data_IF_991977828649
#
_entry.id   IF_991977828649
#
_cell.length_a   1.000
_cell.length_b   1.000
_cell.length_c   1.000
_cell.angle_alpha   90.00
_cell.angle_beta   90.00
_cell.angle_gamma   90.00
#
_symmetry.space_group_name_H-M   'P 1'
#
loop_
_entity.id
_entity.type
_entity.pdbx_description
1 polymer ?
#
# COMPACT_ATOMS: atom_id res chain seq x y z
N UNK A 1 -9.52 -1.26 8.82
CA UNK A 1 -10.69 -2.58 8.92
C UNK A 1 -10.07 -3.17 10.13
N UNK A 2 -9.25 -3.34 10.60
CA UNK A 2 -8.81 -4.16 11.51
C UNK A 2 -8.27 -5.51 11.14
N UNK A 3 -7.82 -5.70 9.92
CA UNK A 3 -7.60 -7.21 9.03
C UNK A 3 -5.96 -7.21 8.54
N UNK A 4 -5.33 -8.22 8.48
CA UNK A 4 -4.40 -8.08 8.16
C UNK A 4 -4.00 -7.72 6.13
N UNK A 5 -3.00 -7.35 5.18
CA UNK A 5 -3.38 -6.82 4.26
C UNK A 5 -1.65 -7.05 3.89
N UNK A 6 -1.37 -7.90 2.55
CA UNK A 6 0.02 -7.36 2.12
C UNK A 6 -0.15 -7.05 0.67
N UNK A 7 0.58 -6.24 0.43
CA UNK A 7 1.25 -5.63 -1.07
C UNK A 7 2.48 -6.22 -1.38
N UNK A 8 2.62 -7.48 -2.30
CA UNK A 8 3.55 -8.05 -2.10
C UNK A 8 4.48 -7.00 -3.19
N UNK A 9 5.44 -7.65 -3.46
CA UNK A 9 6.58 -6.66 -4.65
C UNK A 9 6.55 -6.72 -5.90
N UNK A 10 6.07 -5.66 -6.53
CA UNK A 10 6.40 -5.38 -8.22
C UNK A 10 6.38 -6.74 -8.93
N UNK A 11 5.55 -7.36 -9.52
CA UNK A 11 5.65 -8.38 -10.55
C UNK A 11 5.80 -9.55 -9.31
N UNK A 12 5.80 -9.55 -8.79
CA UNK A 12 5.57 -11.04 -7.90
C UNK A 12 4.41 -11.67 -8.14
N UNK A 13 3.14 -11.21 -8.60
CA UNK A 13 1.77 -11.55 -9.08
C UNK A 13 1.31 -10.20 -10.31
N UNK A 14 1.50 -11.75 -11.04
CA UNK A 14 1.12 -11.37 -12.21
C UNK A 14 -0.56 -10.54 -12.23
N UNK A 15 -0.08 -9.30 -13.29
CA UNK A 15 -1.35 -8.03 -13.44
C UNK A 15 -2.04 -8.61 -14.57
N UNK A 16 -1.79 -9.42 -15.26
CA UNK A 16 -2.61 -10.08 -17.11
C UNK A 16 -4.29 -10.71 -16.01
N UNK A 17 -4.90 -9.43 -16.35
CA UNK A 17 -6.33 -9.87 -16.51
C UNK A 17 -6.86 -8.18 -15.43
N UNK A 18 -5.74 -7.84 -14.80
CA UNK A 18 -6.07 -6.87 -14.07
C UNK A 18 -6.55 -5.21 -14.54
N UNK A 19 -7.63 -4.91 -14.33
CA UNK A 19 -8.06 -3.82 -14.90
C UNK A 19 -6.97 -2.29 -14.62
N UNK A 20 -5.98 -2.17 -15.86
CA UNK A 20 -4.72 -1.15 -15.21
C UNK A 20 -5.31 0.33 -14.75
N UNK A 21 -5.15 0.53 -13.66
CA UNK A 21 -5.08 2.08 -13.14
C UNK A 21 -3.94 2.69 -14.00
N UNK A 22 -2.62 2.13 -12.64
CA UNK A 22 -1.62 3.02 -12.56
C UNK A 22 -0.28 1.68 -13.38
N UNK A 23 -0.04 1.27 -14.45
CA UNK A 23 0.38 0.14 -14.48
C UNK A 23 1.92 -0.39 -14.30
N UNK A 24 2.60 0.74 -14.04
CA UNK A 24 3.84 0.83 -13.00
C UNK A 24 4.35 0.59 -11.75
N UNK A 25 2.82 0.89 -11.09
CA UNK A 25 2.54 1.04 -9.62
C UNK A 25 1.51 -0.08 -8.76
N UNK A 26 0.64 -0.63 -10.08
CA UNK A 26 -0.49 -1.48 -9.61
C UNK A 26 0.36 -3.02 -9.28
N UNK A 27 0.12 -3.37 -8.24
CA UNK A 27 0.25 -4.82 -7.56
C UNK A 27 -0.98 -5.52 -7.03
N UNK A 28 -1.46 -7.01 -7.20
CA UNK A 28 -2.60 -7.71 -6.55
C UNK A 28 -2.10 -7.80 -5.43
N UNK A 29 -2.90 -7.66 -3.95
CA UNK A 29 -1.97 -8.14 -3.18
C UNK A 29 -2.96 -8.98 -2.43
N UNK A 30 -3.36 -9.33 -1.33
CA UNK A 30 -4.21 -10.27 -0.21
C UNK A 30 -4.60 -9.80 0.91
N UNK A 31 -5.77 -9.53 1.29
CA UNK A 31 -6.03 -9.95 2.70
C UNK A 31 -7.25 -10.73 3.30
N UNK A 32 -6.47 -11.06 4.35
CA UNK A 32 -6.60 -12.04 5.78
C UNK A 32 -7.20 -11.81 6.91
N UNK A 33 -7.87 -12.67 7.58
CA UNK A 33 -8.05 -12.75 9.10
C UNK A 33 -7.11 -12.64 10.12
N UNK A 34 -5.77 -13.61 9.16
CA UNK A 34 -4.50 -13.33 9.80
C UNK A 34 -3.30 -13.07 8.82
N UNK A 35 -1.84 -13.22 9.58
CA UNK A 35 -0.61 -13.35 8.89
C UNK A 35 -0.54 -14.60 8.14
N UNK A 36 -1.18 -15.99 8.54
CA UNK A 36 -1.24 -17.41 8.14
C UNK A 36 -2.06 -16.95 6.43
N UNK A 37 -3.45 -16.58 6.78
CA UNK A 37 -4.25 -16.39 5.83
C UNK A 37 -3.55 -15.93 4.97
N UNK A 38 -3.15 -14.75 4.86
CA UNK A 38 -2.64 -13.52 3.34
C UNK A 38 -1.50 -14.47 3.20
N UNK A 39 -0.46 -15.48 3.73
CA UNK A 39 0.48 -16.05 3.43
C UNK A 39 0.31 -17.14 2.61
N UNK A 40 -1.00 -17.81 2.87
CA UNK A 40 -1.87 -18.74 2.30
C UNK A 40 -2.58 -18.96 0.70
N UNK A 41 -2.77 -17.51 0.85
CA UNK A 41 -3.13 -16.79 -0.30
C UNK A 41 -2.05 -16.03 -1.36
N UNK A 42 -1.04 -15.90 -0.98
CA UNK A 42 -0.09 -14.78 -1.53
C UNK A 42 0.61 -16.31 -2.39
N UNK A 43 0.91 -17.32 -1.84
CA UNK A 43 1.10 -18.79 -1.98
C UNK A 43 0.77 -19.47 -3.29
N UNK A 44 -0.63 -18.93 -3.42
CA UNK A 44 -1.45 -19.52 -4.70
C UNK A 44 -1.03 -18.82 -5.64
N UNK A 45 -1.41 -17.35 -5.47
CA UNK A 45 -1.58 -16.29 -6.87
C UNK A 45 -0.50 -15.86 -6.96
N UNK A 46 1.05 -16.33 -6.37
CA UNK A 46 2.23 -15.59 -6.23
C UNK A 46 3.21 -16.12 -7.72
N UNK A 47 3.65 -16.06 -9.15
CA UNK A 47 4.58 -16.45 -9.76
C UNK A 47 4.93 -15.77 -10.97
N UNK A 48 5.56 -16.22 -11.67
CA UNK A 48 5.75 -16.30 -13.12
C UNK A 48 4.16 -16.60 -13.98
N UNK A 49 4.22 -15.72 -14.64
CA UNK A 49 3.06 -15.57 -15.68
C UNK A 49 3.95 -15.10 -17.40
N UNK A 50 3.35 -16.26 -18.00
CA UNK A 50 4.13 -15.72 -20.01
C UNK A 50 3.22 -14.99 -19.73
N UNK A 51 2.16 -14.27 -19.56
CA UNK A 51 0.81 -13.19 -20.46
C UNK A 51 1.18 -12.16 -19.97
N UNK A 52 2.30 -12.13 -18.71
CA UNK A 52 2.61 -10.37 -18.12
C UNK A 52 4.12 -10.33 -18.31
N UNK A 53 4.78 -9.74 -19.22
CA UNK A 53 5.99 -9.16 -19.50
C UNK A 53 6.24 -8.55 -18.01
N UNK A 54 5.62 -8.09 -17.21
CA UNK A 54 6.57 -7.41 -16.31
C UNK A 54 6.54 -8.42 -14.98
N UNK A 55 5.80 -9.63 -15.21
CA UNK A 55 5.78 -10.68 -13.93
C UNK A 55 7.34 -11.02 -14.09
N UNK A 56 8.01 -11.49 -12.63
CA UNK A 56 9.15 -11.58 -12.42
C UNK A 56 8.92 -13.22 -12.16
N UNK A 57 10.63 -13.48 -12.68
CA UNK A 57 10.63 -15.16 -13.01
C UNK A 57 11.29 -15.84 -11.71
N UNK A 58 11.34 -14.90 -10.32
CA UNK A 58 11.61 -15.07 -9.09
C UNK A 58 10.79 -16.29 -8.65
N UNK A 59 11.55 -17.29 -7.94
CA UNK A 59 10.65 -18.28 -7.10
C UNK A 59 10.03 -17.96 -6.31
N UNK A 60 9.15 -18.40 -6.06
CA UNK A 60 7.70 -18.52 -5.02
C UNK A 60 8.23 -19.66 -4.18
N UNK A 61 8.90 -18.74 -2.41
CA UNK A 61 9.25 -19.73 -1.91
C UNK A 61 7.47 -20.07 -1.21
N UNK A 62 7.85 -21.40 -0.25
CA UNK A 62 6.71 -21.60 0.56
C UNK A 62 6.60 -21.16 1.62
N UNK A 63 5.68 -19.65 1.55
CA UNK A 63 5.72 -18.73 2.48
C UNK A 63 5.15 -19.52 4.08
N UNK A 64 4.30 -20.79 4.05
CA UNK A 64 3.86 -20.89 5.05
C UNK A 64 5.04 -21.99 6.32
N UNK A 65 5.77 -22.04 5.36
CA UNK A 65 6.73 -23.18 5.51
C UNK A 65 7.74 -22.21 7.24
N UNK A 66 7.82 -21.01 6.98
CA UNK A 66 8.43 -20.13 8.06
C UNK A 66 7.58 -19.85 9.05
N UNK A 67 6.46 -20.15 9.13
CA UNK A 67 5.43 -19.77 10.20
C UNK A 67 5.49 -20.45 11.29
N UNK A 68 6.12 -20.39 12.19
CA UNK A 68 6.15 -21.03 13.16
C UNK A 68 5.05 -21.33 14.16
N UNK A 69 4.75 -22.58 14.58
CA UNK A 69 3.83 -22.30 15.83
C UNK A 69 3.68 -21.70 17.19
N UNK A 70 3.08 -20.93 17.97
CA UNK A 70 3.44 -20.05 18.97
C UNK A 70 4.16 -21.14 20.49
N UNK A 71 3.80 -22.38 20.29
CA UNK A 71 4.99 -23.40 21.36
C UNK A 71 6.05 -23.99 20.43
N UNK A 72 6.68 -23.25 20.02
CA UNK A 72 8.01 -23.54 19.47
C UNK A 72 8.83 -22.36 19.51
N UNK A 73 7.85 -21.55 19.60
CA UNK A 73 8.30 -20.00 19.72
C UNK A 73 10.01 -19.99 20.96
N UNK A 74 11.20 -19.23 20.47
CA UNK A 74 12.11 -19.21 21.36
C UNK A 74 11.46 -18.27 22.89
N UNK A 75 12.26 -17.88 23.57
CA UNK A 75 11.99 -16.58 24.55
C UNK A 75 12.12 -15.00 23.58
N UNK A 76 12.68 -15.11 22.56
CA UNK A 76 13.31 -13.78 21.88
C UNK A 76 13.36 -14.11 20.54
N UNK A 77 12.30 -14.25 20.02
CA UNK A 77 11.90 -15.55 18.61
C UNK A 77 12.37 -14.28 17.27
N UNK A 78 12.21 -12.78 17.51
CA UNK A 78 12.53 -11.58 16.83
C UNK A 78 14.50 -11.42 16.70
N UNK A 79 15.31 -12.06 17.85
CA UNK A 79 16.67 -11.74 17.88
C UNK A 79 17.63 -11.28 16.76
N UNK A 80 18.59 -10.22 16.87
CA UNK A 80 18.70 -9.67 15.73
C UNK A 80 18.26 -9.78 14.16
N UNK A 81 16.81 -8.88 14.48
CA UNK A 81 16.17 -8.75 13.39
C UNK A 81 16.41 -7.09 14.06
N UNK A 82 16.99 -6.64 12.74
CA UNK A 82 17.04 -4.97 12.64
C UNK A 82 15.46 -4.06 11.79
N UNK A 83 15.22 -3.33 12.50
CA UNK A 83 13.76 -2.72 12.28
C UNK A 83 14.21 -1.18 12.38
N UNK A 84 14.02 -0.40 11.08
CA UNK A 84 13.97 1.05 11.17
C UNK A 84 12.34 1.63 11.29
N UNK A 85 12.22 2.56 12.23
CA UNK A 85 11.21 2.90 12.44
C UNK A 85 11.39 4.55 11.56
N UNK A 86 10.48 4.73 10.61
CA UNK A 86 10.85 5.90 9.48
C UNK A 86 9.75 7.04 10.35
N UNK A 87 11.34 8.19 10.57
CA UNK A 87 10.93 9.30 11.69
C UNK A 87 10.07 9.98 10.92
N UNK A 88 10.08 10.71 9.30
CA UNK A 88 8.82 11.67 9.14
C UNK A 88 7.63 10.65 9.18
N UNK A 89 7.27 9.33 9.15
CA UNK A 89 5.74 8.95 9.36
C UNK A 89 5.69 9.55 11.30
N UNK A 90 5.94 9.69 11.92
CA UNK A 90 5.30 9.56 13.09
C UNK A 90 5.69 11.40 13.62
N UNK A 91 5.38 12.43 12.78
CA UNK A 91 5.64 13.87 12.92
C UNK A 91 4.18 14.50 12.60
N UNK A 92 4.61 15.49 11.49
CA UNK A 92 3.25 16.59 11.92
C UNK A 92 2.43 16.02 10.70
N UNK A 93 1.32 16.14 10.95
CA UNK A 93 0.12 15.71 10.28
C UNK A 93 -0.62 13.82 10.59
N UNK A 94 -0.11 13.65 11.51
CA UNK A 94 -0.27 12.02 12.25
C UNK A 94 -0.93 12.17 13.76
N UNK A 95 -2.23 11.35 13.79
CA UNK A 95 -2.86 11.78 15.27
C UNK A 95 -2.25 10.98 16.28
N UNK A 96 -2.04 11.86 17.66
CA UNK A 96 -1.39 11.37 18.43
C UNK A 96 -1.41 9.69 19.33
N UNK A 97 -3.03 9.74 18.93
CA UNK A 97 -3.14 8.25 19.00
C UNK A 97 -2.57 6.93 18.12
N UNK A 98 -2.23 7.27 16.77
CA UNK A 98 -1.77 6.64 16.16
C UNK A 98 0.06 6.43 16.60
N UNK A 99 0.31 7.60 16.57
CA UNK A 99 1.50 7.38 17.23
C UNK A 99 1.99 6.89 18.07
N UNK A 100 1.14 6.68 19.01
CA UNK A 100 1.45 5.92 20.74
C UNK A 100 0.65 4.09 20.51
N UNK A 101 -0.08 3.60 19.62
CA UNK A 101 -0.18 2.78 19.18
C UNK A 101 1.17 2.16 18.42
N UNK A 102 2.25 3.05 17.45
CA UNK A 102 3.24 2.54 16.66
C UNK A 102 4.27 2.45 17.67
N UNK A 103 4.57 3.09 18.41
CA UNK A 103 5.69 3.39 19.45
C UNK A 103 5.59 1.79 20.18
N UNK A 104 3.98 1.59 21.02
CA UNK A 104 3.83 0.38 22.08
C UNK A 104 4.09 -1.16 21.06
N UNK A 105 3.68 -0.91 19.32
CA UNK A 105 3.90 -2.46 18.51
C UNK A 105 5.52 -2.31 18.47
N UNK A 106 6.34 -0.49 18.38
CA UNK A 106 7.83 -1.02 18.30
C UNK A 106 8.40 -1.39 19.74
N UNK A 107 7.59 -1.12 20.77
CA UNK A 107 8.28 -1.51 21.82
C UNK A 107 8.16 -3.08 22.23
N UNK A 108 6.69 -3.62 21.56
CA UNK A 108 6.70 -4.84 22.09
C UNK A 108 7.52 -5.91 21.23
N UNK A 109 8.28 -5.33 19.62
CA UNK A 109 9.10 -5.79 18.82
C UNK A 109 10.38 -6.49 19.18
N UNK A 110 10.67 -4.63 20.12
CA UNK A 110 12.21 -4.90 21.07
C UNK A 110 11.86 -5.83 22.40
N UNK A 111 10.49 -6.08 23.31
CA UNK A 111 10.27 -7.05 23.75
C UNK A 111 11.07 -8.93 23.33
N UNK A 112 10.41 -9.03 22.13
CA UNK A 112 10.39 -10.24 21.48
C UNK A 112 11.97 -10.27 20.89
N UNK A 113 12.68 -9.16 21.29
CA UNK A 113 14.31 -9.33 20.86
C UNK A 113 14.82 -8.60 19.90
N UNK A 114 13.98 -8.08 19.16
CA UNK A 114 14.84 -7.34 17.96
C UNK A 114 15.15 -6.19 18.41
N UNK A 115 16.39 -5.57 17.06
CA UNK A 115 16.96 -4.05 17.70
C UNK A 115 15.71 -2.97 16.72
N UNK A 116 15.17 -2.00 17.37
CA UNK A 116 14.35 -1.06 17.17
C UNK A 116 15.03 0.39 17.02
N UNK A 117 15.15 0.88 15.77
CA UNK A 117 15.50 2.44 15.72
C UNK A 117 15.18 3.17 14.99
N UNK A 118 15.13 4.47 15.10
CA UNK A 118 14.14 5.28 14.24
C UNK A 118 15.49 5.74 12.93
N UNK A 119 14.80 6.03 11.71
CA UNK A 119 15.72 6.08 10.28
C UNK A 119 14.84 7.22 9.85
N UNK A 120 15.69 8.74 9.69
CA UNK A 120 15.40 9.59 8.96
C UNK A 120 15.16 9.28 7.32
N UNK A 121 14.28 9.48 6.30
CA UNK A 121 14.02 9.35 4.75
C UNK A 121 13.56 10.80 4.60
N UNK A 122 14.23 11.55 4.28
CA UNK A 122 14.20 13.27 4.16
C UNK A 122 13.20 13.22 2.62
N UNK A 123 13.32 12.59 1.81
CA UNK A 123 12.63 12.34 0.39
C UNK A 123 11.15 11.77 0.55
N UNK A 124 10.37 10.91 1.94
CA UNK A 124 9.71 10.32 1.80
C UNK A 124 8.34 11.58 1.97
N UNK A 125 8.54 12.78 1.95
CA UNK A 125 7.96 13.89 1.11
C UNK A 125 7.22 14.01 0.23
N UNK A 126 8.45 13.32 -0.40
CA UNK A 126 8.31 13.97 -1.82
C UNK A 126 7.83 12.75 -2.85
N UNK A 127 7.01 11.83 -2.17
CA UNK A 127 6.70 10.49 -2.88
C UNK A 127 5.18 10.50 -2.86
N UNK A 128 4.23 11.66 -2.43
CA UNK A 128 2.45 12.17 -2.72
C UNK A 128 2.77 12.61 -3.65
N UNK A 129 3.20 13.90 -4.00
CA UNK A 129 2.69 14.72 -5.17
C UNK A 129 3.85 13.82 -6.33
N UNK A 130 4.59 13.48 -6.39
CA UNK A 130 4.93 12.52 -7.87
C UNK A 130 4.41 11.25 -7.70
N UNK A 131 4.21 10.59 -7.18
CA UNK A 131 2.52 9.59 -7.29
C UNK A 131 1.37 9.93 -7.87
N UNK A 132 1.09 10.91 -7.29
CA UNK A 132 -0.31 11.47 -8.24
C UNK A 132 -0.02 11.95 -9.60
N UNK A 133 1.01 12.46 -9.59
CA UNK A 133 1.94 12.93 -11.03
C UNK A 133 1.89 11.63 -11.93
N UNK A 134 2.67 10.96 -11.72
CA UNK A 134 3.06 9.39 -12.47
C UNK A 134 1.67 8.34 -12.02
N UNK A 135 1.06 8.13 -11.45
CA UNK A 135 -0.57 7.37 -11.21
C UNK A 135 -1.29 8.13 -12.23
N UNK A 136 -2.02 9.29 -12.19
CA UNK A 136 -2.71 10.07 -12.72
C UNK A 136 -2.01 10.07 -14.68
N UNK A 137 -1.22 9.97 -14.78
CA UNK A 137 -0.53 10.10 -16.12
C UNK A 137 -0.34 8.94 -17.17
N UNK A 138 -0.69 8.13 -16.10
CA UNK A 138 -0.48 6.55 -16.40
C UNK A 138 -2.15 6.34 -17.23
N UNK A 139 -3.08 6.28 -15.74
CA UNK A 139 -4.17 6.46 -15.99
C UNK A 139 -5.24 7.03 -17.23
N UNK A 140 -4.38 8.05 -17.46
CA UNK A 140 -4.95 8.83 -18.62
C UNK A 140 -4.79 8.08 -19.91
N UNK A 141 -3.94 7.21 -20.24
CA UNK A 141 -3.56 6.53 -21.17
C UNK A 141 -3.82 5.15 -20.92
N UNK A 142 -4.01 4.26 -19.79
CA UNK A 142 -4.93 3.25 -19.53
C UNK A 142 -6.01 3.18 -19.85
N UNK A 143 -7.07 3.97 -19.21
CA UNK A 143 -8.08 4.89 -19.60
C UNK A 143 -8.78 4.84 -20.80
N UNK A 144 -8.13 5.39 -21.61
CA UNK A 144 -8.33 5.68 -22.99
C UNK A 144 -9.16 4.45 -23.77
N UNK A 145 -9.17 3.46 -23.30
CA UNK A 145 -9.61 2.31 -23.83
C UNK A 145 -11.22 2.53 -23.78
N UNK A 146 -11.50 2.73 -22.62
CA UNK A 146 -13.10 3.20 -22.53
C UNK A 146 -13.50 3.83 -23.35
N UNK A 147 -13.87 4.01 -24.28
CA UNK A 147 -14.75 4.51 -25.42
C UNK A 147 -16.14 4.24 -25.83
N UNK A 148 -16.20 3.05 -25.54
CA UNK A 148 -17.78 2.47 -26.10
C UNK A 148 -17.72 1.85 -27.15
N UNK A 149 -16.80 1.64 -28.10
CA UNK A 149 -16.91 0.62 -29.31
C UNK A 149 -17.33 -0.45 -29.27
N UNK A 150 -16.07 -1.47 -28.30
CA UNK A 150 -15.89 -2.43 -28.05
C UNK A 150 -16.57 -2.88 -27.07
N UNK A 151 -16.31 -2.52 -25.95
CA UNK A 151 -17.79 -3.10 -24.44
C UNK A 151 -17.70 -1.27 -23.73
N UNK A 152 -18.80 -1.86 -22.76
CA UNK A 152 -18.53 -1.00 -22.05
C UNK A 152 -19.97 -0.12 -21.99
N UNK A 153 -19.97 0.99 -21.59
CA UNK A 153 -21.08 2.07 -21.62
C UNK A 153 -21.01 2.51 -23.15
N UNK A 154 -21.89 2.78 -24.03
CA UNK A 154 -21.89 3.48 -25.16
C UNK A 154 -23.17 4.18 -25.45
N UNK A 155 -22.94 5.37 -25.43
CA UNK A 155 -24.00 6.43 -26.22
C UNK A 155 -24.54 6.48 -27.57
N UNK A 156 -25.29 6.51 -27.89
CA UNK A 156 -26.04 6.78 -29.29
C UNK A 156 -25.61 8.63 -29.56
N UNK A 157 -25.15 8.72 -30.74
CA UNK A 157 -24.60 10.15 -31.14
C UNK A 157 -24.16 9.85 -32.89
N UNK A 158 -24.40 11.05 -33.25
CA UNK A 158 -24.27 11.48 -34.90
C UNK A 158 -22.81 11.18 -35.04
N UNK A 159 -22.14 11.78 -34.68
CA UNK A 159 -20.44 11.14 -35.01
C UNK A 159 -19.48 10.72 -33.87
N UNK A 160 -18.48 10.79 -34.46
CA UNK A 160 -17.42 9.52 -33.88
C UNK A 160 -17.28 10.51 -32.51
N UNK A 161 -16.48 11.91 -32.53
CA UNK A 161 -15.81 12.47 -31.32
C UNK A 161 -17.23 13.20 -30.40
N UNK A 162 -18.74 12.69 -30.92
CA UNK A 162 -19.35 13.13 -30.16
C UNK A 162 -19.99 11.57 -28.57
N UNK A 163 -19.44 10.54 -29.66
CA UNK A 163 -19.49 9.12 -29.24
C UNK A 163 -18.74 8.66 -28.40
N UNK A 164 -17.25 9.50 -28.10
CA UNK A 164 -16.50 9.56 -27.47
C UNK A 164 -16.24 10.06 -26.49
N UNK A 165 -16.85 11.27 -26.47
CA UNK A 165 -16.94 12.47 -25.63
C UNK A 165 -18.12 12.00 -24.68
N UNK A 166 -18.96 11.51 -25.21
CA UNK A 166 -20.60 11.45 -24.43
C UNK A 166 -20.59 10.16 -23.75
N UNK A 167 -20.05 9.02 -24.38
CA UNK A 167 -19.60 7.90 -23.64
C UNK A 167 -18.81 7.75 -22.21
N UNK A 168 -17.71 8.81 -22.65
CA UNK A 168 -16.76 8.88 -21.30
C UNK A 168 -17.46 9.74 -20.38
N UNK A 169 -18.31 10.95 -20.81
CA UNK A 169 -18.53 11.81 -19.62
C UNK A 169 -19.66 11.55 -18.99
N UNK A 170 -20.69 10.00 -19.57
CA UNK A 170 -21.50 9.55 -18.49
C UNK A 170 -21.15 8.08 -17.83
N UNK A 171 -19.61 7.46 -18.67
CA UNK A 171 -19.55 6.65 -18.25
C UNK A 171 -18.21 6.21 -17.07
N UNK A 172 -17.63 7.85 -17.00
CA UNK A 172 -16.99 7.82 -16.00
C UNK A 172 -17.27 8.74 -14.73
N UNK A 173 -17.30 9.09 -13.63
CA UNK A 173 -16.94 9.37 -12.42
C UNK A 173 -16.40 10.59 -12.40
N UNK A 174 -16.69 11.63 -11.43
CA UNK A 174 -15.80 12.71 -10.95
C UNK A 174 -14.38 12.50 -10.74
N UNK A 175 -14.09 12.08 -9.82
CA UNK A 175 -12.43 11.46 -9.73
C UNK A 175 -11.78 11.38 -10.80
N UNK A 176 -12.38 9.77 -11.18
CA UNK A 176 -11.73 9.37 -12.21
C UNK A 176 -11.29 10.68 -13.82
N UNK A 177 -12.41 11.15 -14.35
CA UNK A 177 -11.99 11.92 -15.09
C UNK A 177 -11.06 13.33 -14.68
N UNK A 178 -11.37 13.80 -13.25
CA UNK A 178 -10.17 14.53 -12.93
C UNK A 178 -8.71 14.10 -13.08
N UNK A 179 -8.56 13.01 -12.53
CA UNK A 179 -7.34 12.04 -12.92
C UNK A 179 -6.84 11.87 -14.40
N UNK A 180 -7.64 11.66 -15.35
CA UNK A 180 -7.63 11.64 -16.80
C UNK A 180 -6.98 13.20 -17.37
N UNK A 181 -7.59 14.41 -16.74
CA UNK A 181 -7.41 15.84 -16.85
C UNK A 181 -6.06 16.17 -16.54
N UNK A 182 -5.62 15.94 -15.48
CA UNK A 182 -4.10 15.91 -14.90
C UNK A 182 -3.43 15.41 -15.37
N UNK A 183 -3.52 14.09 -15.81
CA UNK A 183 -2.50 13.23 -16.72
C UNK A 183 -2.37 13.40 -17.82
N UNK A 184 -3.44 13.63 -18.60
CA UNK A 184 -3.16 14.66 -20.08
C UNK A 184 -2.44 15.21 -20.00
N UNK A 185 -2.75 16.54 -18.96
CA UNK A 185 -1.91 17.62 -18.86
C UNK A 185 -0.67 17.29 -18.51
N UNK A 186 -0.13 16.66 -17.75
CA UNK A 186 1.17 16.13 -17.59
C UNK A 186 1.96 15.49 -18.30
N UNK A 187 1.33 14.95 -18.89
CA UNK A 187 2.25 14.12 -20.38
C UNK A 187 2.31 15.28 -21.68
N UNK A 188 1.80 16.25 -21.74
CA UNK A 188 1.41 17.34 -22.84
C UNK A 188 2.60 17.53 -23.23
N UNK A 189 2.74 18.12 -24.77
CA UNK A 189 4.30 18.89 -24.83
C UNK A 189 4.25 20.28 -24.43
N UNK A 190 5.47 20.44 -23.96
CA UNK A 190 5.67 21.78 -23.08
C UNK A 190 5.96 21.31 -21.54
N UNK A 191 5.18 20.04 -21.22
CA UNK A 191 5.10 19.93 -19.53
C UNK A 191 5.38 18.41 -18.99
N UNK A 192 5.39 17.85 -20.05
CA UNK A 192 6.36 16.42 -20.23
C UNK A 192 7.78 16.42 -18.99
N UNK A 193 8.43 17.17 -19.44
CA UNK A 193 9.83 17.32 -18.54
C UNK A 193 9.81 18.13 -17.20
N UNK A 194 8.72 19.10 -16.88
CA UNK A 194 8.48 19.72 -15.81
C UNK A 194 7.73 18.87 -14.56
N UNK A 195 6.46 18.46 -15.19
CA UNK A 195 6.28 17.25 -14.49
C UNK A 195 6.02 15.83 -14.69
N UNK A 196 6.29 15.20 -15.29
CA UNK A 196 6.24 13.66 -15.34
C UNK A 196 7.54 12.62 -15.41
N UNK A 197 8.38 13.93 -16.26
CA UNK A 197 10.15 13.50 -16.30
C UNK A 197 10.76 13.85 -14.83
N UNK A 198 10.10 14.91 -14.04
CA UNK A 198 10.62 15.28 -12.87
C UNK A 198 9.75 14.26 -11.75
N UNK A 199 8.95 13.88 -11.78
CA UNK A 199 7.80 12.75 -10.99
C UNK A 199 8.85 11.50 -10.96
N UNK A 200 9.46 11.03 -12.07
CA UNK A 200 9.97 9.48 -12.46
C UNK A 200 11.47 10.05 -11.94
N UNK A 201 12.25 10.85 -11.50
CA UNK A 201 13.65 11.67 -11.09
C UNK A 201 13.11 11.38 -9.37
N UNK A 202 12.08 12.18 -9.04
CA UNK A 202 11.71 11.53 -7.55
C UNK A 202 11.51 10.31 -7.31
N UNK A 203 10.72 9.41 -8.11
CA UNK A 203 10.34 7.88 -8.15
C UNK A 203 11.79 7.55 -7.62
N UNK A 204 13.25 7.77 -8.45
CA UNK A 204 14.53 7.11 -7.91
C UNK A 204 14.92 7.84 -7.27
N UNK A 205 14.91 8.53 -6.50
CA UNK A 205 15.42 9.40 -5.29
C UNK A 205 14.72 8.65 -3.64
N UNK A 206 13.31 8.15 -3.85
CA UNK A 206 12.48 7.21 -3.18
C UNK A 206 12.78 6.02 -3.08
N UNK A 207 13.32 5.52 -4.32
CA UNK A 207 13.89 4.14 -3.98
C UNK A 207 14.81 4.07 -3.38
N UNK A 208 16.26 4.78 -4.31
CA UNK A 208 17.14 4.81 -3.32
C UNK A 208 17.12 4.54 -2.00
N UNK A 209 16.45 5.95 -1.42
CA UNK A 209 16.44 6.21 -0.25
C UNK A 209 15.88 4.93 0.53
N UNK A 210 15.16 4.34 0.48
CA UNK A 210 14.13 2.75 0.76
C UNK A 210 15.68 1.41 0.55
N UNK A 211 16.61 1.72 -0.07
CA UNK A 211 17.46 0.95 -0.32
C UNK A 211 18.18 0.95 0.39
N UNK A 212 19.36 2.20 0.84
CA UNK A 212 19.85 2.66 1.52
C UNK A 212 19.54 2.47 3.11
N UNK A 213 18.43 2.53 3.21
CA UNK A 213 17.60 2.19 4.84
C UNK A 213 17.75 0.72 4.82
N UNK A 214 17.02 -0.25 3.77
CA UNK A 214 17.25 -1.28 3.72
C UNK A 214 18.20 -2.20 3.65
N UNK A 215 19.15 -1.50 3.40
CA UNK A 215 20.69 -2.36 3.31
C UNK A 215 20.92 -2.10 4.98
N UNK A 216 20.86 -1.53 5.61
CA UNK A 216 20.70 -1.08 7.16
C UNK A 216 20.08 -1.78 7.63
N UNK A 217 18.99 -2.03 8.29
CA UNK A 217 17.52 -2.77 8.55
C UNK A 217 16.95 -3.64 7.59
N UNK A 218 16.47 -5.13 8.68
CA UNK A 218 15.91 -6.02 7.81
C UNK A 218 14.69 -5.80 6.84
N UNK A 219 14.07 -4.84 7.98
CA UNK A 219 12.48 -4.40 7.69
C UNK A 219 12.09 -2.88 8.23
N UNK A 220 11.55 -2.10 7.98
CA UNK A 220 11.24 -0.94 8.24
C UNK A 220 9.74 -0.66 8.32
N UNK A 221 9.34 -0.06 9.53
CA UNK A 221 8.02 -0.02 10.24
C UNK A 221 7.78 1.25 10.30
N UNK A 222 6.25 1.46 10.17
CA UNK A 222 5.73 3.21 9.82
C UNK A 222 3.95 2.92 10.08
N UNK A 223 3.28 3.88 10.97
CA UNK A 223 1.57 3.74 10.46
C UNK A 223 1.32 3.60 9.36
N UNK A 224 0.28 2.54 8.70
CA UNK A 224 -0.44 2.61 7.73
C UNK A 224 -1.49 3.78 7.69
N UNK A 225 -1.59 4.37 8.11
CA UNK A 225 -2.79 5.41 7.41
C UNK A 225 -2.13 6.76 9.26
N UNK A 226 -2.31 8.22 8.48
CA UNK A 226 -2.07 8.89 9.69
C UNK A 226 -3.09 9.14 10.68
N UNK A 227 -4.06 8.79 9.96
CA UNK A 227 -5.31 8.43 11.54
C UNK A 227 -6.37 7.48 11.45
N UNK A 228 -6.77 7.67 12.22
CA UNK A 228 -7.52 6.28 12.32
C UNK A 228 -9.07 6.70 10.95
N UNK A 229 -10.16 5.55 11.15
CA UNK A 229 -11.11 6.00 9.77
C UNK A 229 -11.84 6.94 9.83
N UNK A 230 -11.87 8.07 8.92
CA UNK A 230 -12.96 9.10 9.11
C UNK A 230 -13.92 8.62 9.02
N UNK A 231 -15.27 9.35 9.24
CA UNK A 231 -16.91 9.20 8.95
C UNK A 231 -17.20 9.21 7.49
N UNK A 232 -18.04 8.50 7.00
CA UNK A 232 -18.56 9.05 5.44
C UNK A 232 -18.88 10.42 5.34
N UNK A 233 -18.41 10.69 4.19
CA UNK A 233 -18.77 12.55 3.92
C UNK A 233 -17.83 13.34 4.73
N UNK A 234 -16.99 13.05 5.15
CA UNK A 234 -15.97 13.98 6.50
C UNK A 234 -15.26 14.47 5.40
N UNK A 235 -14.61 13.38 4.18
CA UNK A 235 -13.59 14.27 3.61
C UNK A 235 -14.03 14.66 1.87
N UNK A 236 -15.25 14.37 1.51
CA UNK A 236 -16.15 14.21 -0.03
C UNK A 236 -15.10 15.72 -0.44
N UNK A 237 -15.26 16.88 0.60
CA UNK A 237 -15.39 18.29 -0.20
C UNK A 237 -13.60 18.99 0.09
N UNK A 238 -12.79 18.26 0.11
CA UNK A 238 -11.28 18.50 0.24
C UNK A 238 -10.72 17.25 -0.27
N UNK A 239 -10.00 17.06 -1.66
CA UNK A 239 -9.67 15.70 -1.97
C UNK A 239 -8.34 16.08 -1.68
N UNK A 240 -7.48 16.99 -1.32
CA UNK A 240 -6.50 17.03 -0.79
C UNK A 240 -5.58 16.60 0.91
N UNK A 241 -6.50 16.48 1.39
CA UNK A 241 -7.31 15.90 2.63
C UNK A 241 -7.28 14.16 2.63
N UNK A 242 -8.20 14.04 1.73
CA UNK A 242 -8.22 12.60 0.79
C UNK A 242 -6.80 11.93 0.80
N UNK A 243 -5.78 12.84 -0.31
CA UNK A 243 -4.80 12.32 -1.07
C UNK A 243 -3.78 12.19 0.37
N UNK A 244 -3.52 13.07 1.47
CA UNK A 244 -2.76 12.80 2.25
C UNK A 244 -2.78 11.71 3.26
N UNK A 245 -3.72 10.75 3.20
CA UNK A 245 -4.09 9.93 3.93
C UNK A 245 -3.17 8.31 3.04
N UNK A 246 -2.64 9.07 2.14
CA UNK A 246 -2.17 7.44 1.40
C UNK A 246 -0.66 8.15 1.63
N UNK A 247 0.06 9.30 2.41
CA UNK A 247 1.45 9.57 2.56
C UNK A 247 1.98 8.78 3.25
N UNK A 248 1.51 7.34 4.15
CA UNK A 248 2.34 6.41 4.55
C UNK A 248 2.41 5.42 3.09
N UNK A 249 1.83 4.92 2.32
CA UNK A 249 1.61 4.13 1.52
C UNK A 249 2.39 4.24 0.04
N UNK A 250 1.94 5.19 -0.22
CA UNK A 250 2.58 5.50 -1.76
C UNK A 250 4.17 5.18 -2.11
N UNK A 251 4.93 5.54 -1.11
CA UNK A 251 6.43 5.64 -1.61
C UNK A 251 6.71 3.77 -1.50
N UNK A 252 5.79 2.93 -0.82
CA UNK A 252 6.06 1.72 -0.90
C UNK A 252 5.79 1.35 -3.03
N UNK A 253 4.78 1.76 -3.01
CA UNK A 253 4.65 1.57 -4.87
C UNK A 253 5.98 2.23 -5.43
N UNK A 254 5.82 3.27 -5.41
CA UNK A 254 7.00 4.06 -5.69
C UNK A 254 8.03 3.06 -6.09
N UNK A 255 8.60 2.78 -5.17
CA UNK A 255 10.31 2.11 -4.66
C UNK A 255 9.67 0.42 -5.26
N UNK A 256 8.23 -0.25 -5.80
CA UNK A 256 8.19 -1.05 -5.78
C UNK A 256 8.28 -2.83 -4.79
N UNK A 257 8.52 -1.73 -3.80
CA UNK A 257 8.54 -2.83 -2.34
C UNK A 257 7.33 -3.98 -2.10
N UNK A 258 8.22 -5.05 -1.45
CA UNK A 258 6.76 -5.29 -0.35
C UNK A 258 6.32 -4.66 0.93
N UNK A 259 5.12 -4.99 0.94
CA UNK A 259 4.86 -4.25 2.03
C UNK A 259 3.31 -5.30 2.97
N UNK A 260 3.73 -5.25 4.17
CA UNK A 260 2.71 -6.56 5.17
C UNK A 260 2.09 -5.07 6.50
N UNK A 261 0.75 -4.62 6.45
CA UNK A 261 -0.11 -4.07 6.91
C UNK A 261 -0.84 -5.05 8.11
N UNK A 262 -0.63 -5.01 9.53
CA UNK A 262 -1.44 -5.98 10.16
C UNK A 262 -1.92 -4.50 11.29
N UNK A 263 -2.98 -5.39 11.91
CA UNK A 263 -3.53 -4.76 13.45
C UNK A 263 -2.74 -4.21 14.29
N UNK A 264 -2.21 -3.34 15.33
CA UNK A 264 -1.78 -3.00 16.24
C UNK A 264 -2.02 -2.07 17.74
N UNK A 265 -3.18 -1.99 17.29
CA UNK A 265 -4.29 -1.35 18.53
C UNK A 265 -5.45 -0.52 18.19
N UNK A 266 -6.16 0.01 19.16
CA UNK A 266 -7.19 1.14 18.97
C UNK A 266 -7.07 2.50 19.54
N UNK A 267 -7.79 3.50 18.67
CA UNK A 267 -7.92 4.94 19.10
C UNK A 267 -9.27 5.07 19.38
N UNK A 268 -9.48 6.05 20.16
CA UNK A 268 -11.02 6.47 20.42
C UNK A 268 -11.59 6.91 19.04
N UNK A 269 -12.99 6.04 19.23
CA UNK A 269 -14.04 6.26 18.19
C UNK A 269 -14.64 5.44 17.75
N UNK A 270 -16.20 5.47 17.48
CA UNK A 270 -17.17 4.13 17.38
C UNK A 270 -17.31 3.54 19.09
N UNK A 271 -18.06 2.71 18.75
CA UNK A 271 -18.59 1.71 20.33
C UNK A 271 -17.19 1.02 20.52
N UNK A 272 -16.39 0.53 19.37
CA UNK A 272 -15.21 -0.10 20.40
C UNK A 272 -13.91 -0.27 19.75
N UNK A 273 -13.75 1.06 19.59
CA UNK A 273 -12.51 1.80 19.01
C UNK A 273 -12.63 1.39 17.77
N UNK A 274 -11.41 2.12 17.00
CA UNK A 274 -10.75 2.13 15.89
C UNK A 274 -9.20 1.56 15.85
N UNK A 275 -9.24 0.68 14.97
CA UNK A 275 -8.15 0.24 14.60
C UNK A 275 -7.20 0.42 14.14
N UNK A 276 -6.12 0.78 14.65
CA UNK A 276 -4.70 1.11 14.09
C UNK A 276 -3.83 0.15 13.40
N UNK A 277 -3.40 0.36 11.88
CA UNK A 277 -2.62 -0.60 11.32
C UNK A 277 -0.97 -0.21 11.47
N UNK A 278 -0.04 -1.46 11.88
CA UNK A 278 1.24 -1.20 11.34
C UNK A 278 1.93 -1.74 10.00
N UNK A 279 2.25 -0.90 9.83
CA UNK A 279 3.14 -1.23 8.09
C UNK A 279 4.32 -1.98 8.50
N UNK A 280 4.80 -2.50 7.72
CA UNK A 280 6.21 -3.28 7.48
C UNK A 280 6.29 -3.63 6.33
N UNK A 281 7.62 -2.74 6.25
CA UNK A 281 8.15 -2.70 4.55
C UNK A 281 9.33 -3.55 4.16
N UNK A 282 9.66 -4.83 3.39
CA UNK A 282 10.61 -5.41 3.12
C UNK A 282 11.38 -4.94 2.03
N UNK A 283 12.53 -5.80 1.88
CA UNK A 283 13.45 -5.51 0.65
C UNK A 283 12.87 -6.25 -0.37
N UNK A 284 13.00 -6.12 -2.03
CA UNK A 284 12.51 -6.58 -3.11
C UNK A 284 12.66 -8.28 -2.93
N UNK A 285 11.33 -8.77 -3.08
CA UNK A 285 11.01 -10.15 -2.79
C UNK A 285 11.48 -11.30 -1.24
N UNK A 286 11.31 -10.02 -0.42
CA UNK A 286 11.68 -10.36 1.08
C UNK A 286 10.04 -10.82 1.65
N UNK A 287 8.91 -11.08 0.81
CA UNK A 287 7.65 -11.09 1.51
C UNK A 287 7.89 -12.51 2.73
N UNK A 288 8.54 -13.08 2.30
CA UNK A 288 8.70 -14.07 3.82
C UNK A 288 9.37 -13.76 5.19
N UNK A 289 10.16 -12.72 4.42
CA UNK A 289 10.77 -12.23 6.63
C UNK A 289 9.63 -11.44 6.75
N UNK A 290 8.77 -10.73 5.74
CA UNK A 290 7.64 -9.93 6.65
C UNK A 290 6.27 -10.89 6.92
N UNK A 291 6.64 -12.05 6.41
CA UNK A 291 5.08 -12.68 6.98
C UNK A 291 5.78 -13.30 8.09
N UNK A 292 6.85 -13.84 8.21
CA UNK A 292 7.42 -14.36 9.59
C UNK A 292 7.20 -12.98 10.70
N UNK A 293 8.35 -12.04 10.22
CA UNK A 293 7.70 -10.89 11.48
C UNK A 293 6.65 -10.96 11.86
N UNK A 294 5.71 -10.35 11.13
CA UNK A 294 4.08 -10.38 11.19
C UNK A 294 3.67 -11.20 11.89
N UNK A 295 3.87 -12.31 11.84
CA UNK A 295 3.25 -13.48 11.97
C UNK A 295 3.63 -13.87 13.60
N UNK A 296 4.62 -13.56 13.96
CA UNK A 296 5.38 -13.40 15.51
C UNK A 296 4.76 -12.09 16.27
N UNK A 297 4.72 -11.24 15.55
CA UNK A 297 4.01 -9.73 16.00
C UNK A 297 2.58 -10.38 16.54
N UNK A 298 1.84 -10.42 15.44
CA UNK A 298 0.35 -11.05 15.74
C UNK A 298 -0.20 -12.32 16.60
N UNK A 299 0.80 -13.35 16.78
CA UNK A 299 0.65 -14.56 17.80
C UNK A 299 0.93 -13.91 19.06
N UNK A 300 1.93 -12.72 19.65
CA UNK A 300 2.16 -12.38 20.71
C UNK A 300 1.95 -10.86 21.43
N UNK A 301 1.05 -10.59 19.99
CA UNK A 301 -0.28 -9.78 20.63
C UNK A 301 -1.14 -10.33 22.01
N UNK A 302 -0.68 -10.11 23.42
CA UNK A 302 -1.99 -10.16 24.55
C UNK A 302 -3.18 -9.33 24.51
N UNK A 303 -4.34 -9.46 24.87
CA UNK A 303 -5.30 -9.01 24.92
C UNK A 303 -6.12 -8.21 24.01
N UNK A 304 -6.08 -8.37 22.78
CA UNK A 304 -6.14 -7.76 21.53
C UNK A 304 -6.90 -8.53 20.52
N UNK A 305 -8.14 -8.61 20.40
CA UNK A 305 -9.23 -9.02 19.37
C UNK A 305 -9.78 -7.65 18.11
N UNK A 306 -8.96 -7.93 17.14
CA UNK A 306 -9.39 -7.09 16.21
C UNK A 306 -11.11 -7.89 15.74
N UNK A 307 -11.60 -8.75 16.19
CA UNK A 307 -12.85 -9.39 15.16
C UNK A 307 -13.75 -8.02 15.67
N UNK A 308 -14.58 -7.67 14.60
CA UNK A 308 -15.53 -6.90 15.39
C UNK A 308 -16.55 -7.57 15.72
N UNK A 309 -17.43 -6.67 16.74
CA UNK A 309 -18.78 -7.43 17.30
C UNK A 309 -19.95 -7.53 16.19
N UNK A 310 -20.04 -8.52 16.48
CA UNK A 310 -21.17 -9.19 15.33
C UNK A 310 -22.27 -8.33 15.94
N UNK A 311 -22.66 -7.65 14.53
CA UNK A 311 -24.11 -6.27 14.91
C UNK A 311 -25.02 -7.57 15.69
N UNK A 312 -25.16 -6.55 16.53
CA UNK A 312 -26.16 -7.30 17.31
C UNK A 312 -27.89 -6.34 16.72
N UNK A 313 -28.63 -7.90 16.56
CA UNK A 313 -29.58 -7.40 15.91
C UNK A 313 -31.02 -5.62 16.72
N UNK A 314 -30.56 -4.95 16.02
CA UNK A 314 -31.69 -3.85 16.41
C UNK A 314 -32.61 -3.64 15.54
#
# INVERSE_FOLDING_TARGET
CGVVGLKPTYGRVSRFGLMAYASSLDVVGCFGSSVFDTATILSVIAGHDKMDSTSSSHDVPDYRSDLASLSLLESKPLNNVRIGIIQETLGEGVDAGVISSIRAAASHLEQLGSVVEEVSMPSFSLGLPAYYILASSEASSNLSRYDGIRYGRQVSADDLNELYGNSRASGLGHEVKMRILMGTYALSAGYYDAYYKRAQQVRTLVKKSFEEALGKYDILISPAAPSAAYKIGEKTNDPLAMYAGDIMTVNVNMAGLPALVVPCGFVEGGSAGLPVGLQMIGSPFSEGNLLRVGHIFEQTLQDLSFVPPLAADN
#
